data_IF_066471986929
#
_entry.id   IF_066471986929
#
_cell.length_a   1.000
_cell.length_b   1.000
_cell.length_c   1.000
_cell.angle_alpha   90.00
_cell.angle_beta   90.00
_cell.angle_gamma   90.00
#
_symmetry.space_group_name_H-M   'P 1'
#
loop_
_entity.id
_entity.type
_entity.pdbx_description
1 polymer ?
#
# COMPACT_ATOMS: atom_id res chain seq x y z
N UNK A 1 24.86 -6.51 -9.19
CA UNK A 1 23.52 -6.45 -10.01
C UNK A 1 22.37 -5.56 -9.51
N UNK A 2 21.77 -4.50 -10.37
CA UNK A 2 20.47 -3.88 -9.85
C UNK A 2 19.62 -4.88 -9.39
N UNK A 3 19.39 -4.73 -8.11
CA UNK A 3 17.76 -5.66 -8.15
C UNK A 3 16.38 -4.49 -7.43
N UNK A 4 15.39 -5.39 -7.59
CA UNK A 4 14.27 -4.84 -7.53
C UNK A 4 13.61 -5.74 -6.45
N UNK A 5 13.50 -5.14 -5.29
CA UNK A 5 12.41 -5.41 -4.63
C UNK A 5 11.07 -5.03 -3.87
N UNK A 6 9.96 -5.83 -4.05
CA UNK A 6 8.85 -5.53 -3.59
C UNK A 6 8.39 -6.11 -2.25
N UNK A 7 8.06 -5.31 -1.96
CA UNK A 7 7.47 -5.39 -0.21
C UNK A 7 6.17 -5.06 0.12
N UNK A 8 4.96 -6.45 0.27
CA UNK A 8 3.55 -6.27 0.21
C UNK A 8 3.43 -5.55 2.15
N UNK A 9 2.78 -4.42 1.28
CA UNK A 9 2.25 -3.73 2.61
C UNK A 9 0.92 -4.35 3.11
N UNK A 10 0.84 -4.76 4.75
CA UNK A 10 -0.65 -5.71 4.83
C UNK A 10 -1.42 -4.64 5.78
N UNK A 11 -2.35 -3.83 5.88
CA UNK A 11 -3.28 -3.49 6.39
C UNK A 11 -4.16 -4.26 7.61
N UNK A 12 -4.15 -4.60 9.04
CA UNK A 12 -4.82 -4.74 9.71
C UNK A 12 -5.95 -4.19 10.87
N UNK A 13 -6.99 -3.41 10.52
CA UNK A 13 -7.75 -2.19 10.96
C UNK A 13 -8.24 -3.60 12.62
N UNK A 14 -8.11 -3.22 13.76
CA UNK A 14 -8.47 -3.88 15.07
C UNK A 14 -8.06 -5.18 15.32
N UNK A 15 -8.71 -6.08 15.53
CA UNK A 15 -8.50 -7.45 15.06
C UNK A 15 -9.25 -8.30 13.66
N UNK A 16 -9.35 -7.36 12.91
CA UNK A 16 -9.74 -7.97 11.37
C UNK A 16 -8.53 -8.72 10.65
N UNK A 17 -9.19 -9.26 9.50
CA UNK A 17 -8.32 -9.67 8.58
C UNK A 17 -7.36 -9.27 8.14
N UNK A 18 -5.92 -9.17 8.11
CA UNK A 18 -5.23 -8.92 7.25
C UNK A 18 -5.27 -8.87 5.57
N UNK A 19 -5.45 -7.54 5.03
CA UNK A 19 -5.56 -7.17 3.66
C UNK A 19 -4.15 -6.40 3.11
N UNK A 20 -3.73 -7.22 1.96
CA UNK A 20 -2.81 -6.76 1.13
C UNK A 20 -2.93 -5.17 0.47
N UNK A 21 -2.43 -4.12 0.95
CA UNK A 21 -3.30 -2.27 0.54
C UNK A 21 -2.19 -1.89 -0.24
N UNK A 22 -1.01 -2.78 -0.75
CA UNK A 22 0.10 -2.54 -2.10
C UNK A 22 1.38 -3.36 -1.45
N UNK A 23 2.24 -2.50 -2.27
CA UNK A 23 3.54 -2.54 -2.52
C UNK A 23 4.40 -1.20 -2.62
N UNK A 24 5.62 -1.77 -1.98
CA UNK A 24 6.99 -0.63 -1.99
C UNK A 24 8.02 -1.38 -2.50
N UNK A 25 7.82 -0.74 -3.69
CA UNK A 25 9.39 -1.19 -5.11
C UNK A 25 10.39 -0.45 -4.54
N UNK A 26 11.82 -1.25 -4.07
CA UNK A 26 13.05 -0.59 -3.77
C UNK A 26 14.00 -1.14 -4.76
N UNK A 27 14.91 0.21 -5.43
CA UNK A 27 15.73 -0.46 -6.48
C UNK A 27 16.89 -0.69 -5.43
N UNK A 28 17.66 -1.44 -5.62
CA UNK A 28 18.79 -2.37 -4.89
C UNK A 28 19.86 -1.43 -5.30
N UNK A 29 20.25 -0.31 -6.05
CA UNK A 29 21.83 -0.58 -6.11
C UNK A 29 22.97 -0.32 -4.99
N UNK A 30 23.88 -0.92 -5.69
CA UNK A 30 24.87 -1.17 -4.84
C UNK A 30 24.36 -2.27 -3.41
N UNK A 31 25.43 -2.13 -2.19
CA UNK A 31 25.81 -2.59 -1.03
C UNK A 31 24.87 -3.68 -0.25
N UNK A 32 23.25 -3.38 -0.88
CA UNK A 32 22.43 -4.47 -0.22
C UNK A 32 21.80 -3.79 0.77
N UNK A 33 21.67 -2.35 1.09
CA UNK A 33 21.00 -1.95 1.99
C UNK A 33 20.34 -0.45 1.71
N UNK A 34 19.15 -0.88 1.63
CA UNK A 34 17.91 0.32 0.94
C UNK A 34 17.65 0.96 2.57
N UNK A 35 17.25 2.07 3.16
CA UNK A 35 16.86 2.93 3.78
C UNK A 35 15.54 3.76 3.31
N UNK A 36 14.52 3.10 4.15
CA UNK A 36 13.22 3.76 4.13
C UNK A 36 12.78 4.54 5.38
N UNK A 37 12.82 5.83 4.62
CA UNK A 37 12.48 6.93 5.63
C UNK A 37 10.56 6.63 5.93
N UNK A 38 10.52 7.52 7.51
CA UNK A 38 8.91 7.37 8.15
C UNK A 38 8.07 7.85 7.24
N UNK A 39 8.47 9.04 6.06
CA UNK A 39 7.86 9.65 5.03
C UNK A 39 7.59 8.91 3.79
N UNK A 40 8.61 7.71 3.05
CA UNK A 40 7.88 6.93 2.41
C UNK A 40 6.91 5.68 2.88
N UNK A 41 7.20 5.46 4.23
CA UNK A 41 6.33 4.59 4.71
C UNK A 41 4.51 5.60 4.89
N UNK A 42 4.90 6.89 5.58
CA UNK A 42 3.25 7.52 5.37
C UNK A 42 3.25 8.12 4.12
N UNK A 43 3.35 7.80 3.04
CA UNK A 43 3.17 7.95 1.58
C UNK A 43 2.20 6.76 1.17
N UNK A 44 3.37 5.84 1.20
CA UNK A 44 2.21 4.24 0.83
C UNK A 44 1.56 4.16 1.68
N UNK A 45 1.07 4.68 2.95
CA UNK A 45 0.18 4.20 4.03
C UNK A 45 -1.37 5.65 3.09
N UNK A 46 -0.84 6.35 3.25
CA UNK A 46 -1.92 7.54 2.69
C UNK A 46 -2.02 7.37 1.11
N UNK A 47 -1.35 6.84 0.10
CA UNK A 47 -1.85 6.18 -0.86
C UNK A 47 -2.82 4.68 -0.92
N UNK A 48 -2.33 4.36 -0.01
CA UNK A 48 -3.57 2.80 0.72
C UNK A 48 -4.46 3.75 1.08
N UNK A 49 -4.74 4.66 1.72
CA UNK A 49 -5.78 5.16 2.43
C UNK A 49 -6.97 5.60 1.23
N UNK A 50 -6.42 6.44 0.07
CA UNK A 50 -7.19 7.24 -0.58
C UNK A 50 -7.67 5.95 -1.40
N UNK A 51 -6.79 4.88 -2.25
CA UNK A 51 -7.33 3.83 -2.68
C UNK A 51 -8.76 2.70 -2.28
N UNK A 52 -8.13 2.38 -0.85
CA UNK A 52 -9.60 2.26 0.05
C UNK A 52 -10.99 2.95 -0.20
N UNK A 53 -10.52 4.62 -0.15
CA UNK A 53 -11.79 5.80 -0.37
C UNK A 53 -12.24 5.46 -1.17
N UNK A 54 -11.23 5.65 -2.26
CA UNK A 54 -11.71 5.68 -4.10
C UNK A 54 -12.86 3.96 -4.50
N UNK A 55 -11.65 2.86 -3.68
CA UNK A 55 -12.63 1.53 -3.95
C UNK A 55 -14.30 1.62 -3.16
N UNK A 56 -14.35 2.32 -1.96
CA UNK A 56 -15.66 2.65 -1.30
C UNK A 56 -16.35 3.45 -2.14
N UNK A 57 -15.84 4.59 -2.76
CA UNK A 57 -17.16 5.56 -3.24
C UNK A 57 -17.33 4.52 -4.60
N UNK A 58 -16.48 3.96 -5.18
CA UNK A 58 -16.98 3.50 -6.59
C UNK A 58 -18.02 1.83 -6.10
N UNK A 59 -18.17 1.28 -4.84
CA UNK A 59 -18.76 0.46 -4.29
C UNK A 59 -20.58 1.04 -4.29
N UNK A 60 -20.10 2.32 -3.51
CA UNK A 60 -21.24 3.05 -3.14
C UNK A 60 -22.27 3.75 -4.54
N UNK A 61 -21.46 3.85 -5.67
CA UNK A 61 -22.02 4.32 -6.71
C UNK A 61 -22.47 2.96 -7.58
N UNK A 62 -21.79 2.13 -7.59
CA UNK A 62 -22.41 0.16 -8.14
C UNK A 62 -23.34 0.35 -7.47
N UNK A 63 -24.27 0.73 -6.18
CA UNK A 63 -25.41 0.02 -5.33
C UNK A 63 -26.16 0.65 -6.48
N UNK A 64 -27.03 -0.75 -6.97
CA UNK A 64 -28.71 0.24 -7.95
C UNK A 64 -30.00 -0.16 -6.99
N UNK A 65 -30.01 1.10 -6.18
CA UNK A 65 -31.48 0.43 -5.17
C UNK A 65 -31.57 2.29 -5.86
N UNK A 66 -32.55 2.28 -6.96
CA UNK A 66 -33.46 3.57 -6.96
C UNK A 66 -34.33 2.54 -7.26
#
# INVERSE_FOLDING_TARGET
MPGTLAIPIYLRIGNGTETEVGQVVLDLEGDGTVTMTTTDIAEALRATADAIEASAKEAADASPDG
#
